data_IF_316143842204
#
_entry.id   IF_316143842204
#
_cell.length_a   1.000
_cell.length_b   1.000
_cell.length_c   1.000
_cell.angle_alpha   90.00
_cell.angle_beta   90.00
_cell.angle_gamma   90.00
#
_symmetry.space_group_name_H-M   'P 1'
#
loop_
_entity.id
_entity.type
_entity.pdbx_description
1 polymer ?
#
# COMPACT_ATOMS: atom_id res chain seq x y z
N UNK A 1 -24.61 -11.11 -9.15
CA UNK A 1 -23.42 -10.54 -8.52
C UNK A 1 -22.63 -10.11 -9.59
N UNK A 2 -22.07 -8.86 -9.19
CA UNK A 2 -21.01 -7.86 -9.85
C UNK A 2 -19.98 -8.84 -10.03
N UNK A 3 -19.06 -8.94 -11.35
CA UNK A 3 -17.49 -9.20 -10.88
C UNK A 3 -16.87 -8.16 -11.59
N UNK A 4 -15.90 -7.93 -10.57
CA UNK A 4 -14.65 -7.02 -10.61
C UNK A 4 -13.46 -8.01 -10.32
N UNK A 5 -12.23 -7.58 -10.79
CA UNK A 5 -11.40 -8.70 -10.44
C UNK A 5 -10.54 -7.56 -10.49
N UNK A 6 -9.70 -7.65 -9.14
CA UNK A 6 -8.60 -6.73 -8.69
C UNK A 6 -7.38 -6.76 -9.19
N UNK A 7 -6.57 -5.49 -9.98
CA UNK A 7 -5.40 -5.38 -10.78
C UNK A 7 -4.62 -5.96 -10.07
N UNK A 8 -3.55 -6.77 -10.59
CA UNK A 8 -2.62 -7.21 -10.39
C UNK A 8 -1.18 -6.05 -9.92
N UNK A 9 -0.31 -5.94 -9.26
CA UNK A 9 -0.17 -4.49 -8.59
C UNK A 9 1.39 -5.03 -9.50
N UNK A 10 1.18 -3.71 -10.04
CA UNK A 10 2.47 -3.30 -10.71
C UNK A 10 4.00 -3.43 -10.10
N UNK A 11 3.75 -2.85 -8.52
CA UNK A 11 5.18 -2.94 -7.97
C UNK A 11 4.66 -3.33 -6.15
N UNK A 12 5.62 -4.30 -6.27
CA UNK A 12 5.69 -4.98 -4.84
C UNK A 12 7.00 -4.90 -3.85
N UNK A 13 6.76 -4.10 -2.82
CA UNK A 13 7.98 -3.99 -2.09
C UNK A 13 7.45 -4.55 -0.59
N UNK A 14 9.04 -5.26 -0.18
CA UNK A 14 8.68 -5.49 1.22
C UNK A 14 9.72 -5.05 2.11
N UNK A 15 9.71 -4.99 3.49
CA UNK A 15 10.65 -4.53 4.39
C UNK A 15 11.42 -5.21 4.47
N UNK A 16 12.57 -4.54 4.35
CA UNK A 16 14.22 -5.70 4.02
C UNK A 16 15.31 -4.37 4.43
N UNK A 17 16.21 -5.30 5.24
CA UNK A 17 17.93 -4.66 5.89
C UNK A 17 18.39 -5.11 4.77
N UNK A 18 19.26 -3.77 4.46
CA UNK A 18 20.15 -4.41 3.17
C UNK A 18 21.45 -4.99 4.06
N UNK A 19 21.80 -6.37 3.77
CA UNK A 19 22.99 -6.60 4.05
C UNK A 19 24.42 -6.55 4.21
N UNK A 20 25.66 -6.18 4.95
CA UNK A 20 26.40 -5.85 4.66
C UNK A 20 27.37 -5.92 3.63
N UNK A 21 26.95 -7.68 3.18
CA UNK A 21 27.67 -8.44 2.53
C UNK A 21 27.48 -8.27 0.69
N UNK A 22 26.53 -7.52 0.28
CA UNK A 22 25.97 -6.84 -0.97
C UNK A 22 26.79 -5.90 -1.45
N UNK A 23 27.43 -6.01 -2.33
CA UNK A 23 28.12 -5.18 -3.73
C UNK A 23 27.55 -4.00 -4.08
N UNK A 24 25.81 -4.30 -3.22
CA UNK A 24 25.60 -2.78 -3.71
C UNK A 24 25.62 -1.52 -3.19
N UNK A 25 24.92 -0.19 -3.68
CA UNK A 25 25.31 1.00 -2.70
C UNK A 25 24.71 0.93 -1.70
N UNK A 26 24.74 1.65 -0.62
CA UNK A 26 24.61 1.81 0.34
C UNK A 26 22.62 2.21 0.37
N UNK A 27 21.76 2.26 0.42
CA UNK A 27 20.51 2.78 -0.01
C UNK A 27 19.51 3.09 1.31
N UNK A 28 19.70 4.35 1.52
CA UNK A 28 19.13 4.39 3.01
C UNK A 28 17.49 3.87 2.81
N UNK A 29 17.23 3.49 3.69
CA UNK A 29 15.72 3.11 3.82
C UNK A 29 15.04 4.06 4.12
N UNK A 30 13.72 3.82 3.90
CA UNK A 30 11.91 4.96 3.82
C UNK A 30 11.59 4.08 4.52
N UNK A 31 11.41 4.65 6.13
CA UNK A 31 10.56 3.14 7.25
C UNK A 31 10.67 1.93 6.76
N UNK A 32 12.23 1.43 7.05
CA UNK A 32 11.99 -0.12 6.29
C UNK A 32 12.23 -0.33 5.09
N UNK A 33 11.99 0.31 3.90
CA UNK A 33 11.61 0.31 2.62
C UNK A 33 12.73 0.58 2.59
N UNK A 34 13.68 0.30 0.99
CA UNK A 34 14.93 0.56 0.60
C UNK A 34 14.43 0.84 -1.04
N UNK A 35 13.21 -0.29 -1.16
CA UNK A 35 12.84 -0.23 -2.58
C UNK A 35 11.73 0.81 -2.48
N UNK A 36 11.46 1.59 -1.93
CA UNK A 36 10.16 3.00 -1.65
C UNK A 36 10.65 3.32 -2.99
N UNK A 37 11.69 4.11 -3.97
CA UNK A 37 11.79 4.72 -5.04
C UNK A 37 11.17 3.87 -6.30
N UNK A 38 11.02 2.96 -5.95
CA UNK A 38 9.81 1.72 -6.93
C UNK A 38 8.81 2.58 -7.71
N UNK A 39 8.32 2.83 -6.15
CA UNK A 39 6.62 2.72 -6.46
C UNK A 39 6.87 4.30 -7.56
N UNK A 40 5.89 4.07 -8.06
CA UNK A 40 5.83 5.80 -9.47
C UNK A 40 5.69 7.11 -8.73
N UNK A 41 5.92 8.02 -8.44
CA UNK A 41 5.76 9.47 -8.04
C UNK A 41 4.47 10.44 -8.48
N UNK A 42 4.22 10.31 -9.89
CA UNK A 42 3.09 11.03 -10.51
C UNK A 42 1.85 9.85 -11.08
N UNK A 43 2.11 8.43 -10.85
CA UNK A 43 0.96 7.79 -11.00
C UNK A 43 -0.23 7.71 -10.27
N UNK A 44 -1.47 7.50 -10.30
CA UNK A 44 -2.76 7.26 -9.42
C UNK A 44 -2.39 5.65 -9.38
N UNK A 45 -3.25 5.52 -8.60
CA UNK A 45 -3.46 4.37 -8.19
C UNK A 45 -4.12 4.09 -6.78
N UNK A 46 -4.55 2.30 -6.35
CA UNK A 46 -4.54 1.77 -5.14
C UNK A 46 -3.32 1.09 -4.50
N UNK A 47 -3.58 1.36 -3.33
CA UNK A 47 -1.95 0.63 -2.93
C UNK A 47 -2.65 -0.41 -1.36
N UNK A 48 -1.66 -1.32 -1.04
CA UNK A 48 -2.53 -1.89 -0.09
C UNK A 48 -1.21 -2.56 0.73
N UNK A 49 -1.05 -2.08 2.15
CA UNK A 49 -0.28 -2.73 3.41
C UNK A 49 -0.40 -3.96 3.86
N UNK A 50 0.22 -5.06 3.82
CA UNK A 50 0.01 -6.33 4.46
C UNK A 50 1.68 -6.08 5.67
N UNK A 51 1.03 -7.10 6.69
CA UNK A 51 1.69 -7.89 7.44
C UNK A 51 2.61 -8.77 7.20
N UNK A 52 3.66 -9.62 7.74
CA UNK A 52 4.93 -10.30 7.59
C UNK A 52 4.36 -11.71 7.59
N UNK A 53 2.71 -11.81 7.86
CA UNK A 53 1.88 -13.31 7.71
C UNK A 53 0.80 -13.06 6.86
N UNK A 54 1.21 -11.90 5.41
CA UNK A 54 -0.12 -11.62 4.65
C UNK A 54 -1.57 -10.95 4.51
N UNK A 55 -1.79 -10.65 6.02
CA UNK A 55 -2.87 -10.38 6.26
C UNK A 55 -3.11 -8.85 5.58
N UNK A 56 -4.44 -8.32 4.86
CA UNK A 56 -4.55 -7.21 4.92
C UNK A 56 -4.86 -5.99 6.03
N UNK A 57 -3.85 -5.29 6.13
CA UNK A 57 -3.86 -4.36 7.03
C UNK A 57 -4.34 -2.49 6.44
N UNK A 58 -4.25 -2.21 5.50
CA UNK A 58 -5.01 -0.89 4.66
C UNK A 58 -4.91 -0.93 3.29
N UNK A 59 -6.31 -0.58 2.73
CA UNK A 59 -6.20 -0.21 1.42
C UNK A 59 -6.53 1.48 1.14
N UNK A 60 -5.59 1.55 0.35
CA UNK A 60 -5.96 3.28 -0.01
C UNK A 60 -5.91 3.49 -1.25
N UNK A 61 -6.53 4.41 -1.82
CA UNK A 61 -6.14 5.48 -3.07
C UNK A 61 -5.60 6.48 -3.34
N UNK A 62 -4.93 6.73 -4.44
CA UNK A 62 -4.19 8.23 -4.50
C UNK A 62 -4.61 8.78 -5.73
N UNK A 63 -4.30 9.86 -5.83
CA UNK A 63 -3.52 10.33 -7.27
C UNK A 63 -2.10 10.59 -7.18
N UNK A 64 -1.09 10.28 -6.58
CA UNK A 64 0.21 10.44 -6.45
C UNK A 64 0.60 9.20 -5.19
N UNK A 65 1.03 8.04 -6.05
CA UNK A 65 1.23 7.06 -5.03
C UNK A 65 1.99 7.02 -4.00
N UNK A 66 3.12 7.65 -4.48
CA UNK A 66 4.27 7.67 -3.13
C UNK A 66 4.28 8.74 -2.43
N UNK A 67 3.93 9.71 -2.92
CA UNK A 67 3.65 10.94 -1.90
C UNK A 67 2.64 10.50 -1.05
N UNK A 68 1.34 9.83 -1.53
CA UNK A 68 -0.08 9.38 -0.48
C UNK A 68 0.53 8.47 0.51
N UNK A 69 1.26 7.04 0.27
CA UNK A 69 2.29 6.03 0.86
C UNK A 69 3.53 6.78 1.85
N UNK A 70 3.95 7.48 1.35
CA UNK A 70 4.51 8.10 2.20
C UNK A 70 3.92 8.99 3.73
N UNK A 71 2.68 9.89 3.59
CA UNK A 71 2.08 10.57 4.42
C UNK A 71 1.66 8.94 5.24
N UNK A 72 1.15 8.12 4.95
CA UNK A 72 0.89 7.33 5.63
C UNK A 72 1.62 6.88 7.27
N UNK A 73 2.84 6.79 6.74
CA UNK A 73 4.00 6.94 7.73
C UNK A 73 4.66 8.06 8.53
N UNK A 74 4.24 9.25 7.96
CA UNK A 74 4.15 10.66 8.64
C UNK A 74 3.32 11.40 9.48
N UNK A 75 2.06 11.05 8.67
CA UNK A 75 1.06 11.94 9.46
C UNK A 75 0.55 11.39 10.88
N UNK A 76 -0.57 11.94 11.22
CA UNK A 76 -1.30 11.48 12.82
C UNK A 76 -2.65 11.74 12.72
N UNK A 77 -3.17 11.36 11.55
CA UNK A 77 -4.18 10.90 10.83
C UNK A 77 -4.22 9.73 10.04
N UNK A 78 -3.34 8.72 9.78
CA UNK A 78 -3.79 7.95 9.07
C UNK A 78 -4.25 6.83 9.54
N UNK A 79 -5.43 5.95 9.29
CA UNK A 79 -5.82 5.28 10.10
C UNK A 79 -4.78 3.84 10.71
N UNK A 80 -3.62 4.05 9.95
CA UNK A 80 -2.49 2.79 10.38
C UNK A 80 -1.38 3.60 11.36
N UNK A 81 -1.80 4.89 12.02
CA UNK A 81 -0.60 5.41 12.61
C UNK A 81 -0.03 4.61 13.88
N UNK A 82 -0.82 3.82 14.30
CA UNK A 82 -0.63 3.07 15.61
C UNK A 82 0.19 1.68 15.45
N UNK A 83 -0.15 1.56 14.04
CA UNK A 83 0.64 0.12 13.66
C UNK A 83 1.31 -0.05 12.30
N UNK A 84 1.86 1.05 12.28
CA UNK A 84 2.95 1.50 11.10
C UNK A 84 4.42 0.06 10.82
N UNK A 85 4.84 -0.44 12.25
CA UNK A 85 5.37 -1.54 12.49
C UNK A 85 4.92 -3.18 12.28
N UNK A 86 3.61 -3.06 12.05
CA UNK A 86 3.06 -3.81 11.31
C UNK A 86 3.13 -4.40 9.85
N UNK A 87 3.19 -2.83 9.10
CA UNK A 87 3.60 -2.93 7.73
C UNK A 87 5.10 -3.93 7.04
N UNK A 88 4.45 -4.41 6.64
CA UNK A 88 6.02 -5.25 6.17
C UNK A 88 5.64 -5.59 4.79
N UNK A 89 4.95 -5.60 3.96
CA UNK A 89 4.67 -5.19 2.47
C UNK A 89 3.62 -3.84 1.71
N UNK A 90 4.21 -3.36 0.92
CA UNK A 90 3.37 -2.85 0.09
C UNK A 90 3.42 -2.92 -1.34
N UNK A 91 2.32 -3.23 -1.85
CA UNK A 91 1.48 -3.57 -3.08
C UNK A 91 0.79 -2.29 -3.82
N UNK A 92 1.21 -2.07 -4.85
CA UNK A 92 0.12 -0.97 -5.45
C UNK A 92 -0.30 -1.18 -7.26
N UNK A 93 -1.02 -0.80 -7.30
CA UNK A 93 -2.05 -1.51 -8.80
C UNK A 93 -1.99 0.64 -9.06
N UNK A 94 -1.36 1.06 -10.61
CA UNK A 94 -1.42 2.11 -10.85
C UNK A 94 -2.80 1.83 -11.58
N UNK A 95 -3.98 2.77 -11.72
CA UNK A 95 -4.81 2.62 -12.26
C UNK A 95 -5.06 4.21 -12.56
N UNK A 96 -5.61 4.85 -13.43
CA UNK A 96 -5.52 6.17 -14.16
C UNK A 96 -6.60 6.88 -13.93
N UNK A 97 -7.67 5.90 -14.01
CA UNK A 97 -9.38 6.33 -14.07
C UNK A 97 -9.60 6.58 -12.34
N UNK A 98 -10.09 7.53 -11.98
CA UNK A 98 -10.48 8.39 -10.98
C UNK A 98 -11.84 7.24 -10.53
N UNK A 99 -12.67 7.23 -11.42
CA UNK A 99 -13.94 6.11 -10.73
C UNK A 99 -13.45 4.42 -10.51
N UNK A 100 -12.68 4.27 -11.52
CA UNK A 100 -12.24 2.38 -11.28
C UNK A 100 -11.10 3.04 -10.17
N UNK A 101 -10.88 3.78 -9.66
CA UNK A 101 -9.86 3.62 -8.25
C UNK A 101 -10.74 3.77 -7.02
N UNK A 102 -12.06 4.50 -6.78
CA UNK A 102 -12.72 4.60 -6.04
C UNK A 102 -13.37 3.27 -6.31
N UNK A 103 -14.01 2.26 -7.24
CA UNK A 103 -14.52 0.97 -7.17
C UNK A 103 -13.20 -0.11 -6.55
N UNK A 104 -11.86 0.00 -7.20
CA UNK A 104 -10.86 -1.25 -6.26
C UNK A 104 -10.64 -1.07 -5.26
N UNK A 105 -10.72 0.50 -4.49
CA UNK A 105 -10.59 0.58 -3.42
C UNK A 105 -11.46 -0.15 -2.34
N UNK A 106 -12.88 0.27 -2.64
CA UNK A 106 -13.82 0.27 -1.91
C UNK A 106 -13.90 -1.52 -2.07
N UNK A 107 -14.13 -2.03 -3.26
CA UNK A 107 -13.89 -3.42 -3.71
C UNK A 107 -12.88 -4.53 -3.05
N UNK A 108 -11.70 -3.91 -2.94
CA UNK A 108 -10.78 -4.41 -1.94
C UNK A 108 -11.26 -4.68 -0.89
N UNK A 109 -10.99 -3.15 -0.26
CA UNK A 109 -11.29 -3.19 1.35
C UNK A 109 -12.73 -4.30 2.00
N UNK A 110 -13.08 -4.75 1.18
CA UNK A 110 -14.41 -5.61 1.46
C UNK A 110 -14.78 -6.64 0.82
N UNK A 111 -14.02 -7.32 0.22
CA UNK A 111 -13.30 -8.63 -0.63
C UNK A 111 -12.38 -9.31 0.55
N UNK A 112 -11.50 -8.57 0.59
CA UNK A 112 -10.43 -9.10 1.67
C UNK A 112 -10.48 -8.60 2.71
N UNK A 113 -11.60 -7.69 3.45
CA UNK A 113 -11.30 -7.61 4.53
C UNK A 113 -10.43 -6.86 5.30
N UNK A 114 -10.34 -5.43 5.05
CA UNK A 114 -8.82 -5.23 5.48
C UNK A 114 -9.19 -4.41 6.83
N UNK A 115 -7.96 -5.18 7.80
CA UNK A 115 -8.35 -4.77 9.16
C UNK A 115 -8.26 -3.03 9.78
N UNK A 116 -7.81 -2.16 9.02
CA UNK A 116 -7.56 -1.15 9.50
C UNK A 116 -8.45 -0.02 8.82
N UNK A 117 -8.84 -0.17 7.55
CA UNK A 117 -9.73 0.76 7.08
C UNK A 117 -11.18 1.05 8.03
N UNK A 118 -11.02 2.41 8.36
CA UNK A 118 -12.61 2.87 9.37
C UNK A 118 -13.52 2.84 7.90
N UNK A 119 -13.53 3.78 6.52
CA UNK A 119 -14.58 4.40 6.38
C UNK A 119 -15.16 3.09 4.88
N UNK A 120 -15.99 3.04 4.24
CA UNK A 120 -16.61 1.83 3.29
C UNK A 120 -16.04 0.75 3.82
N UNK A 121 -16.54 0.25 4.71
CA UNK A 121 -16.30 -0.82 5.55
C UNK A 121 -17.70 -1.23 5.59
N UNK A 122 -18.78 -2.71 5.32
CA UNK A 122 -19.89 -3.31 4.30
C UNK A 122 -19.82 -4.32 5.31
N UNK A 123 -18.92 -5.24 5.55
CA UNK A 123 -19.01 -6.66 5.85
C UNK A 123 -18.89 -6.73 7.69
N UNK A 124 -18.76 -5.67 8.16
CA UNK A 124 -18.97 -5.50 9.74
C UNK A 124 -20.56 -5.12 10.16
#
# INVERSE_FOLDING_TARGET
MIKIDIPAPNVTITERQQSANENEPKIKAIYGFIDFHQIPRDKGGIFMFYNIHDELLFVGKARKLRQRIKKHFEDNVSPIKHHRDEVYKIEVCVVDDPMEREIYETYAINTLQSKYNIEKVFYK
#
